data_IF_571086349305
#
_entry.id   IF_571086349305
#
_cell.length_a   1.000
_cell.length_b   1.000
_cell.length_c   1.000
_cell.angle_alpha   90.00
_cell.angle_beta   90.00
_cell.angle_gamma   90.00
#
_symmetry.space_group_name_H-M   'P 1'
#
loop_
_entity.id
_entity.type
_entity.pdbx_description
1 polymer ?
#
# COMPACT_ATOMS: atom_id res chain seq x y z
N UNK A 1 -18.41 -3.84 -12.33
CA UNK A 1 -17.73 -4.92 -11.60
C UNK A 1 -16.75 -4.40 -10.05
N UNK A 2 -16.96 -4.89 -9.44
CA UNK A 2 -16.12 -3.87 -8.08
C UNK A 2 -15.20 -5.12 -8.01
N UNK A 3 -13.84 -4.68 -8.17
CA UNK A 3 -12.90 -5.93 -7.57
C UNK A 3 -13.11 -6.33 -6.46
N UNK A 4 -12.89 -7.70 -6.12
CA UNK A 4 -12.53 -8.12 -4.90
C UNK A 4 -11.83 -7.77 -3.91
N UNK A 5 -12.17 -7.50 -2.18
CA UNK A 5 -10.94 -7.40 -1.31
C UNK A 5 -10.06 -7.97 -1.52
N UNK A 6 -10.04 -9.26 -1.79
CA UNK A 6 -8.61 -10.14 -1.88
C UNK A 6 -7.96 -9.72 -3.20
N UNK A 7 -8.50 -9.38 -4.33
CA UNK A 7 -7.89 -9.06 -5.89
C UNK A 7 -6.83 -7.54 -5.60
N UNK A 8 -7.87 -6.69 -4.42
CA UNK A 8 -7.58 -5.26 -4.22
C UNK A 8 -6.28 -5.54 -3.27
N UNK A 9 -6.25 -6.42 -2.59
CA UNK A 9 -5.25 -6.64 -1.23
C UNK A 9 -3.90 -7.21 -2.16
N UNK A 10 -3.97 -8.31 -3.29
CA UNK A 10 -3.11 -8.47 -4.40
C UNK A 10 -2.16 -7.64 -5.14
N UNK A 11 -3.51 -6.45 -5.58
CA UNK A 11 -2.51 -5.49 -6.38
C UNK A 11 -2.04 -4.66 -4.75
N UNK A 12 -2.35 -4.28 -4.32
CA UNK A 12 -1.80 -3.23 -2.85
C UNK A 12 -0.33 -4.26 -2.71
N UNK A 13 -0.15 -5.45 -2.75
CA UNK A 13 1.11 -5.97 -2.36
C UNK A 13 2.10 -6.12 -3.56
N UNK A 14 1.32 -5.96 -4.68
CA UNK A 14 2.11 -6.48 -5.95
C UNK A 14 2.99 -4.83 -6.16
N UNK A 15 1.70 -3.43 -5.70
CA UNK A 15 2.74 -2.45 -5.95
C UNK A 15 3.83 -2.10 -5.01
N UNK A 16 3.60 -2.68 -3.82
CA UNK A 16 4.18 -2.66 -2.43
C UNK A 16 6.32 -2.78 -3.37
N UNK A 17 5.78 -3.90 -3.97
CA UNK A 17 6.84 -4.83 -4.62
C UNK A 17 7.57 -3.52 -5.60
N UNK A 18 6.74 -3.14 -6.54
CA UNK A 18 7.09 -2.63 -7.81
C UNK A 18 7.72 -1.13 -7.05
N UNK A 19 7.50 -0.34 -6.13
CA UNK A 19 8.05 0.88 -5.42
C UNK A 19 9.51 0.36 -4.89
N UNK A 20 9.87 -0.76 -4.45
CA UNK A 20 11.13 -1.13 -3.64
C UNK A 20 12.03 -1.02 -5.41
N UNK A 21 11.41 -2.43 -6.57
CA UNK A 21 12.15 -2.20 -7.57
C UNK A 21 12.24 -1.06 -7.52
N UNK A 22 11.55 -0.01 -7.54
CA UNK A 22 12.00 1.58 -8.64
C UNK A 22 12.52 2.49 -7.21
N UNK A 23 13.26 1.57 -6.38
CA UNK A 23 14.12 2.43 -5.12
C UNK A 23 13.44 3.57 -4.22
N UNK A 24 12.33 3.14 -4.45
CA UNK A 24 11.35 3.98 -3.21
C UNK A 24 11.52 3.64 -1.84
N UNK A 25 11.90 4.21 -0.94
CA UNK A 25 11.91 4.28 0.30
C UNK A 25 11.26 4.24 1.47
N UNK A 26 9.55 5.06 0.99
CA UNK A 26 8.56 5.36 1.73
C UNK A 26 7.80 5.77 0.47
N UNK A 27 6.48 4.77 1.56
CA UNK A 27 5.06 5.11 1.22
C UNK A 27 3.83 5.29 1.33
N UNK A 28 2.92 5.67 1.04
CA UNK A 28 2.00 6.18 1.97
C UNK A 28 0.45 6.29 0.84
N UNK A 29 -0.32 6.34 1.26
CA UNK A 29 -1.91 6.37 0.48
C UNK A 29 -1.71 7.24 -1.21
N UNK A 30 -1.06 8.35 -0.96
CA UNK A 30 -1.07 9.10 -2.01
C UNK A 30 -0.39 8.21 -3.31
N UNK A 31 0.55 7.74 -2.92
CA UNK A 31 1.22 6.45 -3.99
C UNK A 31 0.29 5.92 -4.70
N UNK A 32 -0.59 5.62 -4.73
CA UNK A 32 -1.94 4.23 -4.80
C UNK A 32 -3.17 5.10 -5.70
N UNK A 33 -2.47 6.63 -5.90
CA UNK A 33 -3.68 7.54 -6.86
C UNK A 33 -3.49 7.10 -8.38
N UNK A 34 -5.08 6.98 -8.92
CA UNK A 34 -5.88 7.55 -8.51
C UNK A 34 -6.88 6.17 -7.95
N UNK A 35 -7.52 6.24 -6.94
CA UNK A 35 -8.43 5.52 -5.84
C UNK A 35 -9.62 5.71 -6.41
N UNK A 36 -10.52 4.29 -5.85
CA UNK A 36 -11.89 3.83 -6.12
C UNK A 36 -11.66 3.52 -7.33
N UNK A 37 -13.35 3.06 -8.15
CA UNK A 37 -13.25 2.20 -8.96
C UNK A 37 -12.40 2.21 -10.49
N UNK A 38 -11.60 3.57 -10.78
CA UNK A 38 -10.67 3.36 -12.06
C UNK A 38 -9.42 3.22 -11.33
N UNK A 39 -8.93 3.27 -9.90
CA UNK A 39 -7.61 2.83 -9.77
C UNK A 39 -7.26 1.63 -9.68
N UNK A 40 -6.42 1.50 -10.06
CA UNK A 40 -5.28 -0.32 -10.23
C UNK A 40 -5.86 -0.56 -8.72
N UNK A 41 -5.88 -0.66 -7.99
CA UNK A 41 -6.61 -1.57 -6.52
C UNK A 41 -8.10 -1.65 -6.50
N UNK A 42 -8.65 -0.78 -7.56
CA UNK A 42 -10.16 -0.87 -7.57
C UNK A 42 -10.96 -0.44 -5.81
N UNK A 43 -9.95 0.35 -5.33
CA UNK A 43 -10.74 0.95 -3.58
C UNK A 43 -10.39 2.19 -3.51
N UNK A 44 -11.51 2.34 -2.32
CA UNK A 44 -11.16 3.70 -1.69
C UNK A 44 -9.48 3.76 -0.93
N UNK A 45 -9.21 5.39 -1.18
CA UNK A 45 -7.95 6.04 -0.22
C UNK A 45 -8.13 5.41 0.89
N UNK A 46 -9.42 5.47 2.04
CA UNK A 46 -9.18 4.90 3.31
C UNK A 46 -9.08 3.61 3.19
N UNK A 47 -9.31 2.58 2.66
CA UNK A 47 -9.36 1.32 2.92
C UNK A 47 -7.60 0.96 2.63
N UNK A 48 -6.92 2.03 1.40
CA UNK A 48 -5.31 2.00 1.34
C UNK A 48 -4.86 1.99 2.29
N UNK A 49 -5.39 3.32 2.88
CA UNK A 49 -5.03 3.63 4.23
C UNK A 49 -4.57 2.74 5.45
N UNK A 50 -5.86 1.96 5.78
CA UNK A 50 -5.68 1.34 6.59
C UNK A 50 -5.41 -0.33 6.91
N UNK A 51 -5.31 -0.74 5.24
CA UNK A 51 -4.55 -1.59 4.77
C UNK A 51 -3.08 -1.40 5.06
N UNK A 52 -2.36 -0.26 4.78
CA UNK A 52 -0.89 0.25 4.90
C UNK A 52 -1.02 0.36 6.28
N UNK A 53 -1.98 0.84 7.09
CA UNK A 53 -1.39 0.76 8.53
C UNK A 53 -1.16 -0.34 9.35
N UNK A 54 -2.49 -1.55 8.98
CA UNK A 54 -2.17 -2.99 9.09
C UNK A 54 -1.22 -3.90 9.10
N UNK A 55 -0.44 -3.25 7.87
CA UNK A 55 0.79 -4.20 7.29
C UNK A 55 2.40 -3.53 8.10
N UNK A 56 2.61 -1.95 8.49
CA UNK A 56 3.09 -1.81 9.49
C UNK A 56 3.20 -2.00 10.96
N UNK A 57 2.18 -2.17 11.38
CA UNK A 57 1.71 -2.48 12.82
C UNK A 57 2.53 -4.02 12.83
N UNK A 58 1.84 -4.74 11.72
CA UNK A 58 2.05 -6.42 11.78
C UNK A 58 3.78 -6.51 11.67
N UNK A 59 4.55 -5.39 11.27
CA UNK A 59 5.77 -5.46 11.04
C UNK A 59 6.76 -6.17 9.59
N UNK A 60 5.05 -6.09 8.45
CA UNK A 60 5.20 -6.73 7.62
C UNK A 60 5.52 -6.23 6.34
N UNK A 61 6.56 -6.08 5.78
CA UNK A 61 6.79 -5.20 4.54
C UNK A 61 6.93 -3.82 4.63
N UNK A 62 6.17 -3.18 5.73
CA UNK A 62 6.28 -1.74 5.79
C UNK A 62 6.37 -1.65 7.78
N UNK A 63 7.11 -0.43 8.08
CA UNK A 63 7.61 0.03 9.09
C UNK A 63 6.83 1.65 9.35
N UNK A 64 6.47 1.91 10.16
CA UNK A 64 5.77 3.24 10.76
C UNK A 64 7.53 4.15 10.42
N UNK A 65 6.63 5.26 10.87
CA UNK A 65 7.50 6.44 10.40
C UNK A 65 7.31 7.12 11.39
N UNK A 66 8.15 8.87 11.57
CA UNK A 66 7.70 9.55 12.27
C UNK A 66 6.16 10.20 11.93
N UNK A 67 6.43 10.26 10.49
CA UNK A 67 5.18 10.96 9.81
C UNK A 67 4.20 10.33 9.38
N UNK A 68 3.09 10.52 10.35
CA UNK A 68 1.48 10.01 9.82
C UNK A 68 0.87 9.87 8.86
N UNK A 69 0.75 8.42 8.28
CA UNK A 69 0.58 7.97 6.92
C UNK A 69 1.52 8.31 5.97
N UNK A 70 2.74 7.81 6.51
CA UNK A 70 4.18 7.43 5.81
C UNK A 70 4.63 6.30 6.23
N UNK A 71 4.99 5.48 5.88
CA UNK A 71 5.53 3.90 5.75
C UNK A 71 6.74 3.82 5.27
N UNK A 72 8.06 3.31 5.94
CA UNK A 72 8.98 2.84 5.34
C UNK A 72 8.93 1.40 4.95
N UNK A 73 9.44 1.01 3.11
CA UNK A 73 9.32 0.00 3.14
C UNK A 73 10.54 -1.03 3.35
N UNK A 74 9.88 -1.87 3.69
CA UNK A 74 11.11 -3.27 4.30
C UNK A 74 11.17 -4.27 3.10
N UNK A 75 12.60 -4.48 3.03
CA UNK A 75 12.96 -4.99 1.59
C UNK A 75 12.59 -6.39 2.44
N UNK A 76 12.15 -7.77 2.05
CA UNK A 76 11.94 -8.76 2.12
C UNK A 76 13.56 -9.21 2.48
N UNK A 77 13.51 -10.23 3.73
CA UNK A 77 14.50 -10.46 3.67
C UNK A 77 15.21 -11.72 2.80
#
# INVERSE_FOLDING_TARGET
DDKSKEEALAELMTMLVEYREQGLDEVGPRHFQPSGKEGRIGTSRGWISERLCELADDGIHLEETETAGTYKLLYPA
#
